data_IF_525413902082
#
_entry.id   IF_525413902082
#
_cell.length_a   1.000
_cell.length_b   1.000
_cell.length_c   1.000
_cell.angle_alpha   90.00
_cell.angle_beta   90.00
_cell.angle_gamma   90.00
#
_symmetry.space_group_name_H-M   'P 1'
#
loop_
_entity.id
_entity.type
_entity.pdbx_description
1 polymer ?
#
# COMPACT_ATOMS: atom_id res chain seq x y z
N UNK A 1 -70.22 28.03 33.23
CA UNK A 1 -68.94 28.64 33.34
C UNK A 1 -68.32 27.53 33.23
N UNK A 2 -66.93 27.15 32.33
CA UNK A 2 -65.65 26.44 32.47
C UNK A 2 -66.00 24.93 32.64
N UNK A 3 -65.98 24.83 31.22
CA UNK A 3 -65.94 22.97 30.29
C UNK A 3 -64.84 22.99 30.25
N UNK A 4 -64.15 21.60 30.71
CA UNK A 4 -62.93 21.41 30.21
C UNK A 4 -62.52 21.12 29.21
N UNK A 5 -61.51 21.97 28.48
CA UNK A 5 -60.99 22.12 27.62
C UNK A 5 -59.42 21.96 26.77
N UNK A 6 -58.76 22.12 28.26
CA UNK A 6 -57.27 21.94 27.91
C UNK A 6 -56.18 20.71 28.06
N UNK A 7 -56.68 19.32 28.45
CA UNK A 7 -56.23 18.58 28.92
C UNK A 7 -55.95 17.59 27.74
N UNK A 8 -56.80 17.35 26.67
CA UNK A 8 -56.56 16.35 25.95
C UNK A 8 -55.84 17.03 24.48
N UNK A 9 -55.43 17.96 24.36
CA UNK A 9 -55.02 18.55 23.42
C UNK A 9 -53.16 18.36 23.75
N UNK A 10 -52.88 18.24 24.74
CA UNK A 10 -51.09 18.26 25.04
C UNK A 10 -51.10 16.61 24.74
N UNK A 11 -51.85 15.77 25.13
CA UNK A 11 -51.63 14.27 25.24
C UNK A 11 -51.49 14.02 23.62
N UNK A 12 -52.71 14.77 22.70
CA UNK A 12 -52.45 14.12 21.13
C UNK A 12 -50.62 14.78 20.54
N UNK A 13 -50.41 16.00 21.43
CA UNK A 13 -49.29 16.48 20.66
C UNK A 13 -47.92 15.33 21.27
N UNK A 14 -48.09 14.31 22.13
CA UNK A 14 -47.16 13.51 22.62
C UNK A 14 -46.61 12.65 21.78
N UNK A 15 -48.10 12.43 20.97
CA UNK A 15 -48.00 10.75 20.41
C UNK A 15 -47.22 11.34 19.08
N UNK A 16 -47.38 11.90 18.49
CA UNK A 16 -46.32 12.63 17.02
C UNK A 16 -45.10 12.73 16.96
N UNK A 17 -44.43 12.76 17.88
CA UNK A 17 -42.62 12.57 18.46
C UNK A 17 -41.84 11.44 18.50
N UNK A 18 -42.49 10.44 18.40
CA UNK A 18 -41.22 9.36 18.60
C UNK A 18 -41.07 8.89 17.32
N UNK A 19 -40.16 9.54 16.78
CA UNK A 19 -39.50 9.11 15.69
C UNK A 19 -39.08 7.83 15.89
N UNK A 20 -39.57 6.79 15.49
CA UNK A 20 -39.41 5.34 15.25
C UNK A 20 -37.44 5.87 14.56
N UNK A 21 -36.81 5.55 15.65
CA UNK A 21 -35.33 4.88 15.18
C UNK A 21 -35.75 3.93 14.49
N UNK A 22 -35.58 3.99 13.10
CA UNK A 22 -35.07 2.70 12.53
C UNK A 22 -33.82 1.83 12.93
N UNK A 23 -34.45 0.77 13.29
CA UNK A 23 -32.95 0.27 13.66
C UNK A 23 -31.74 -0.04 12.89
N UNK A 24 -30.92 0.57 12.94
CA UNK A 24 -29.75 0.88 11.96
C UNK A 24 -29.57 -0.23 11.48
N UNK A 25 -29.61 -0.53 10.21
CA UNK A 25 -29.12 -1.90 9.51
C UNK A 25 -27.83 -1.97 10.20
N UNK A 26 -26.96 -3.48 10.56
CA UNK A 26 -26.10 -4.31 11.06
C UNK A 26 -25.27 -4.09 9.88
N UNK A 27 -24.27 -2.92 10.83
CA UNK A 27 -23.06 -2.82 9.37
C UNK A 27 -21.91 -3.38 10.03
N UNK A 28 -21.15 -3.86 8.76
CA UNK A 28 -20.00 -4.81 9.06
C UNK A 28 -18.76 -3.91 10.03
N UNK A 29 -18.11 -4.27 10.40
CA UNK A 29 -16.96 -3.60 10.83
C UNK A 29 -15.57 -3.69 9.96
N UNK A 30 -14.99 -2.92 9.97
CA UNK A 30 -14.06 -2.43 8.55
C UNK A 30 -12.53 -2.40 8.99
N UNK A 31 -11.67 -3.66 8.30
CA UNK A 31 -9.87 -3.46 8.99
C UNK A 31 -9.45 -2.79 7.52
N UNK A 32 -8.69 -1.45 7.51
CA UNK A 32 -8.19 -1.00 6.62
C UNK A 32 -6.48 -1.74 6.85
N UNK A 33 -6.11 -2.81 5.46
CA UNK A 33 -5.08 -3.32 5.15
C UNK A 33 -3.83 -2.32 4.28
N UNK A 34 -3.27 -1.65 3.95
CA UNK A 34 -2.63 -0.63 3.46
C UNK A 34 -1.55 -1.47 2.43
N UNK A 35 -1.25 -0.78 1.49
CA UNK A 35 0.13 -1.55 0.60
C UNK A 35 1.04 -1.04 1.16
N UNK A 36 2.32 -0.82 0.06
CA UNK A 36 3.82 -0.58 0.57
C UNK A 36 3.91 0.75 0.46
N UNK A 37 4.54 1.47 1.43
CA UNK A 37 4.00 2.73 1.98
C UNK A 37 3.27 3.13 2.86
N UNK A 38 2.08 2.49 2.79
CA UNK A 38 0.53 2.90 3.18
C UNK A 38 0.32 3.10 4.57
N UNK A 39 1.82 2.85 5.34
CA UNK A 39 1.56 2.87 7.22
C UNK A 39 2.59 3.98 6.90
N UNK A 40 2.25 4.48 8.18
CA UNK A 40 3.05 5.09 8.91
C UNK A 40 4.69 4.20 9.72
N UNK A 41 5.78 4.90 9.65
CA UNK A 41 6.70 4.18 10.40
C UNK A 41 7.29 5.13 11.52
N UNK A 42 7.71 4.50 12.12
CA UNK A 42 8.79 5.51 13.21
C UNK A 42 9.85 4.38 13.82
N UNK A 43 10.77 5.79 13.98
CA UNK A 43 12.34 5.26 13.82
C UNK A 43 12.87 5.98 15.28
N UNK A 44 13.54 5.52 16.17
CA UNK A 44 14.71 5.91 16.96
C UNK A 44 15.99 5.69 16.64
N UNK A 45 16.81 6.38 17.27
CA UNK A 45 17.99 6.33 16.80
C UNK A 45 19.30 6.15 18.29
N UNK A 46 20.14 5.77 18.48
CA UNK A 46 21.45 5.24 18.98
C UNK A 46 22.49 5.06 18.12
N UNK A 47 22.93 5.27 17.40
CA UNK A 47 23.91 5.07 16.23
C UNK A 47 25.25 5.39 16.76
N UNK A 48 25.96 4.74 16.67
CA UNK A 48 27.92 4.83 16.75
C UNK A 48 28.27 5.90 16.10
N UNK A 49 27.76 5.65 14.46
CA UNK A 49 28.17 6.66 13.36
C UNK A 49 26.98 7.16 12.27
N UNK A 50 27.14 8.30 11.48
CA UNK A 50 26.14 8.42 10.59
C UNK A 50 27.17 8.64 8.99
N UNK A 51 26.43 8.46 7.88
CA UNK A 51 26.97 8.90 6.33
C UNK A 51 27.63 10.04 6.60
N UNK A 52 27.02 10.83 7.04
CA UNK A 52 27.25 12.20 6.76
C UNK A 52 26.94 13.06 8.55
N UNK A 53 27.88 14.34 8.65
CA UNK A 53 28.43 14.75 10.09
C UNK A 53 26.56 15.63 10.06
N UNK A 54 25.85 16.01 9.41
CA UNK A 54 24.34 16.45 9.72
C UNK A 54 23.32 15.75 9.72
N UNK A 55 23.57 14.13 9.63
CA UNK A 55 22.46 12.83 10.27
C UNK A 55 22.82 12.76 11.21
N UNK A 56 21.54 12.80 11.92
CA UNK A 56 21.23 12.82 13.74
C UNK A 56 21.73 11.01 13.81
N UNK A 57 22.60 10.78 15.07
CA UNK A 57 23.13 9.45 15.61
C UNK A 57 22.13 8.99 16.89
N UNK A 58 21.56 10.24 17.07
CA UNK A 58 20.60 9.60 18.65
C UNK A 58 19.18 10.45 18.40
N UNK A 59 18.52 10.38 18.74
CA UNK A 59 16.76 10.61 19.54
C UNK A 59 16.60 10.34 20.65
N UNK A 60 16.06 10.94 21.29
CA UNK A 60 15.85 11.04 23.01
C UNK A 60 14.42 10.03 22.66
N UNK A 61 13.42 10.09 21.87
CA UNK A 61 12.21 9.35 21.66
C UNK A 61 12.27 8.80 19.94
N UNK A 62 11.05 8.24 19.40
CA UNK A 62 10.53 7.67 18.45
C UNK A 62 10.44 8.76 17.72
N UNK A 63 10.69 9.24 16.37
CA UNK A 63 9.96 10.17 15.57
C UNK A 63 9.51 9.75 14.35
N UNK A 64 8.45 10.13 13.67
CA UNK A 64 7.75 9.76 12.19
C UNK A 64 9.07 9.88 11.27
N UNK A 65 9.63 8.56 10.96
CA UNK A 65 10.45 8.03 9.69
C UNK A 65 9.93 8.50 8.33
N UNK A 66 8.43 7.89 8.90
CA UNK A 66 8.00 7.82 7.16
C UNK A 66 6.54 7.64 7.41
N UNK A 67 5.71 8.97 6.70
CA UNK A 67 5.67 9.65 5.99
C UNK A 67 6.39 11.32 6.78
N UNK A 68 7.71 11.65 5.97
CA UNK A 68 8.12 13.25 6.45
C UNK A 68 8.72 13.58 5.07
N UNK A 69 8.16 14.43 4.94
CA UNK A 69 8.24 15.01 3.83
C UNK A 69 9.32 16.01 3.42
N UNK A 70 10.26 16.47 4.53
CA UNK A 70 11.52 17.20 5.07
C UNK A 70 12.02 16.27 4.91
N UNK A 71 12.57 14.92 5.23
CA UNK A 71 13.60 13.38 5.29
C UNK A 71 13.66 13.32 3.51
N UNK A 72 12.70 14.05 3.08
CA UNK A 72 12.90 13.49 1.41
C UNK A 72 13.21 13.83 0.60
N UNK A 73 14.26 15.64 0.86
CA UNK A 73 14.51 16.48 0.60
C UNK A 73 15.69 16.50 0.64
N UNK A 74 16.67 16.81 -0.30
CA UNK A 74 18.60 16.88 -0.25
C UNK A 74 18.47 17.79 0.61
N UNK A 75 19.78 17.96 1.42
CA UNK A 75 20.48 16.63 1.85
C UNK A 75 19.80 15.78 2.72
N UNK A 76 18.95 15.68 3.16
CA UNK A 76 18.11 15.01 4.56
C UNK A 76 17.75 13.31 4.38
N UNK A 77 17.52 13.52 2.67
CA UNK A 77 17.10 12.06 1.96
C UNK A 77 18.40 11.14 1.90
N UNK A 78 19.64 11.61 2.40
CA UNK A 78 21.07 10.87 2.71
C UNK A 78 20.91 10.13 3.83
N UNK A 79 20.08 10.98 5.02
CA UNK A 79 20.19 10.36 6.22
C UNK A 79 18.94 9.40 6.28
N UNK A 80 17.93 9.53 6.08
CA UNK A 80 16.61 8.74 5.23
C UNK A 80 16.82 7.93 4.98
N UNK A 81 17.35 7.59 3.85
CA UNK A 81 17.96 5.87 3.38
C UNK A 81 18.81 5.30 3.95
N UNK A 82 20.06 5.81 4.74
CA UNK A 82 21.00 5.27 5.69
C UNK A 82 19.88 5.03 7.52
N UNK A 83 18.77 5.28 7.56
CA UNK A 83 18.01 5.06 8.28
C UNK A 83 17.02 4.10 8.24
N UNK A 84 16.16 3.82 6.80
CA UNK A 84 15.33 3.63 6.43
C UNK A 84 15.87 1.91 5.94
N UNK A 85 17.15 1.84 5.64
CA UNK A 85 17.56 0.23 4.79
C UNK A 85 17.47 -0.40 5.57
N UNK A 86 17.41 -1.69 4.77
CA UNK A 86 17.23 -2.67 5.92
C UNK A 86 18.70 -3.73 5.32
N UNK A 87 19.53 -4.54 5.86
CA UNK A 87 20.99 -5.12 5.55
C UNK A 87 20.19 -6.63 5.92
N UNK A 88 20.81 -7.42 4.82
CA UNK A 88 20.60 -9.00 4.43
C UNK A 88 21.24 -10.04 4.52
N UNK A 89 21.09 -10.89 5.83
CA UNK A 89 21.93 -11.91 6.38
C UNK A 89 21.56 -13.55 5.47
N UNK A 90 22.63 -13.25 4.50
CA UNK A 90 22.47 -14.37 3.58
C UNK A 90 22.56 -15.92 4.44
N UNK A 91 22.98 -16.22 5.63
CA UNK A 91 23.30 -17.19 6.09
C UNK A 91 22.01 -17.21 6.83
N UNK A 92 21.01 -16.29 7.82
CA UNK A 92 20.04 -16.74 8.45
C UNK A 92 18.63 -16.64 7.80
N UNK A 93 18.82 -15.70 6.56
CA UNK A 93 18.08 -15.91 5.74
C UNK A 93 17.11 -14.48 6.00
N UNK A 94 17.59 -13.50 6.74
CA UNK A 94 16.65 -12.25 7.30
C UNK A 94 17.29 -11.08 7.12
N UNK A 95 16.22 -10.20 7.13
CA UNK A 95 16.63 -8.76 7.24
C UNK A 95 16.73 -8.14 8.49
N UNK A 96 17.58 -7.07 8.74
CA UNK A 96 17.59 -6.31 10.20
C UNK A 96 18.35 -4.86 9.94
N UNK A 97 17.36 -4.43 10.41
CA UNK A 97 17.75 -2.77 10.58
C UNK A 97 19.44 -2.07 10.73
N UNK A 98 19.68 -0.85 9.92
CA UNK A 98 20.82 -0.35 10.37
C UNK A 98 20.98 -0.20 12.22
N UNK A 99 22.50 -0.45 12.33
CA UNK A 99 23.00 -0.83 13.84
C UNK A 99 22.66 0.72 14.34
N UNK A 100 21.95 0.10 15.53
CA UNK A 100 21.97 1.34 16.57
C UNK A 100 20.23 2.11 15.91
N UNK A 101 19.49 1.32 14.84
CA UNK A 101 18.40 1.76 14.25
C UNK A 101 17.32 1.19 14.26
N UNK A 102 16.17 1.53 15.28
CA UNK A 102 15.11 1.01 15.51
C UNK A 102 13.92 1.35 14.30
N UNK A 103 12.88 0.44 14.48
CA UNK A 103 11.76 1.16 13.90
C UNK A 103 10.60 0.30 14.09
N UNK A 104 9.61 0.71 14.23
CA UNK A 104 8.23 0.28 14.55
C UNK A 104 6.89 1.04 13.93
N UNK A 105 5.64 0.34 14.12
CA UNK A 105 4.72 0.31 14.12
C UNK A 105 4.25 0.62 15.31
N UNK A 106 3.78 1.65 15.31
CA UNK A 106 2.62 2.62 16.60
C UNK A 106 0.87 2.60 16.32
N UNK A 107 0.41 2.37 17.20
CA UNK A 107 -0.65 2.86 17.32
C UNK A 107 -1.81 1.60 16.29
N UNK A 108 -1.16 0.41 16.37
CA UNK A 108 -2.35 -0.76 15.59
C UNK A 108 -3.64 -0.68 16.16
N UNK A 109 -4.59 -0.50 15.23
CA UNK A 109 -6.09 -0.50 15.20
C UNK A 109 -6.63 0.81 15.50
N UNK A 110 -5.66 1.70 15.41
CA UNK A 110 -5.86 3.20 14.63
C UNK A 110 -5.87 3.20 13.43
N UNK A 111 -7.15 4.06 12.45
CA UNK A 111 -7.01 3.86 11.16
C UNK A 111 -6.57 4.55 10.98
N UNK A 112 -6.42 5.94 11.46
CA UNK A 112 -5.15 7.17 11.26
C UNK A 112 -4.23 6.97 10.51
N UNK A 113 -3.58 6.01 11.28
CA UNK A 113 -2.18 5.50 10.78
C UNK A 113 -2.01 4.98 9.37
N UNK A 114 -3.38 4.72 8.61
CA UNK A 114 -3.26 4.35 7.64
C UNK A 114 -4.16 5.39 6.29
N UNK A 115 -4.67 6.63 7.10
CA UNK A 115 -5.52 7.40 6.69
C UNK A 115 -4.32 8.39 6.24
N UNK A 116 -3.58 8.81 6.73
CA UNK A 116 -3.18 10.18 6.53
C UNK A 116 -1.45 9.10 6.84
N UNK A 117 -0.31 9.37 5.59
CA UNK A 117 1.24 8.74 5.84
C UNK A 117 1.96 10.05 6.34
N UNK A 118 1.98 11.07 6.67
CA UNK A 118 2.26 12.23 7.68
C UNK A 118 1.24 12.46 8.82
N UNK A 119 1.45 12.53 9.87
CA UNK A 119 0.83 12.58 10.75
C UNK A 119 1.39 14.10 11.46
N UNK A 120 1.84 14.84 11.04
CA UNK A 120 1.78 16.30 11.39
C UNK A 120 -0.22 16.83 10.77
N UNK A 121 -0.62 17.01 11.34
CA UNK A 121 -2.25 17.66 10.81
C UNK A 121 -2.20 18.79 9.85
N UNK A 122 -1.29 19.42 10.12
CA UNK A 122 -1.32 20.65 9.29
C UNK A 122 -0.85 20.28 7.82
N UNK A 123 -0.19 18.93 7.62
CA UNK A 123 -0.15 18.81 5.99
C UNK A 123 -0.96 17.50 6.13
N UNK A 124 -2.08 17.10 6.35
CA UNK A 124 -3.12 16.32 6.20
C UNK A 124 -4.30 16.87 4.71
N UNK A 125 -3.05 16.97 3.21
CA UNK A 125 -4.07 17.45 2.19
C UNK A 125 -2.77 16.43 1.00
N UNK A 126 -3.48 17.16 -0.47
CA UNK A 126 -2.69 15.62 -1.19
C UNK A 126 -1.39 16.56 -1.56
N UNK A 127 -0.48 15.60 -0.89
CA UNK A 127 -0.22 13.78 -1.42
C UNK A 127 -0.16 12.68 -0.09
N UNK A 128 -0.34 13.55 1.06
CA UNK A 128 -0.61 12.53 2.21
C UNK A 128 -0.97 11.85 2.46
N UNK A 129 -2.43 12.04 2.05
CA UNK A 129 -3.74 11.52 2.06
C UNK A 129 -3.87 10.13 1.28
N UNK A 130 -4.07 9.24 2.31
CA UNK A 130 -4.24 7.38 1.50
C UNK A 130 -5.23 7.05 1.24
N UNK A 131 -5.69 6.67 2.71
CA UNK A 131 -7.57 5.65 3.62
C UNK A 131 -8.30 6.88 3.52
N UNK A 132 -7.63 8.24 3.65
CA UNK A 132 -8.49 9.20 4.22
C UNK A 132 -10.13 9.41 3.82
N UNK A 133 -9.86 9.01 2.50
CA UNK A 133 -11.40 9.59 1.94
C UNK A 133 -11.95 8.43 1.42
N UNK A 134 -11.75 6.99 1.90
CA UNK A 134 -12.40 5.96 2.03
C UNK A 134 -12.58 5.83 3.71
N UNK A 135 -11.98 6.34 4.51
CA UNK A 135 -12.66 6.47 5.82
C UNK A 135 -13.81 7.51 6.39
N UNK A 136 -13.49 8.79 5.42
CA UNK A 136 -14.34 9.57 5.96
C UNK A 136 -16.11 8.95 5.20
N UNK A 137 -15.91 8.66 4.38
CA UNK A 137 -16.96 8.49 3.59
C UNK A 137 -17.67 7.43 5.01
N UNK A 138 -16.73 5.92 5.28
CA UNK A 138 -17.72 5.54 6.23
C UNK A 138 -17.95 5.74 7.12
N UNK A 139 -17.13 7.32 8.09
CA UNK A 139 -17.59 7.57 9.14
C UNK A 139 -19.11 8.26 8.92
N UNK A 140 -18.85 9.30 7.71
CA UNK A 140 -20.48 9.79 7.29
C UNK A 140 -21.45 8.66 6.97
N UNK A 141 -21.03 7.39 6.70
CA UNK A 141 -21.97 6.49 6.71
C UNK A 141 -22.02 5.60 8.24
N UNK A 142 -22.16 6.41 9.42
CA UNK A 142 -21.72 6.02 10.65
C UNK A 142 -21.00 5.39 11.30
N UNK A 143 -19.73 5.19 10.71
CA UNK A 143 -18.90 4.22 10.68
C UNK A 143 -17.92 5.20 11.94
N UNK A 144 -17.35 4.96 13.29
CA UNK A 144 -16.57 4.80 14.09
C UNK A 144 -14.90 4.86 14.35
N UNK A 145 -14.20 5.41 14.19
CA UNK A 145 -12.76 4.83 14.12
C UNK A 145 -12.42 4.91 15.42
N UNK A 146 -11.23 3.49 15.42
CA UNK A 146 -11.12 2.82 16.86
C UNK A 146 -12.04 1.59 17.21
N UNK A 147 -13.43 1.69 16.84
CA UNK A 147 -14.40 1.06 17.46
C UNK A 147 -14.73 -0.10 15.90
N UNK A 148 -15.27 0.17 14.79
CA UNK A 148 -15.54 -0.33 13.72
C UNK A 148 -15.07 -0.07 12.53
N UNK A 149 -14.01 0.88 12.79
CA UNK A 149 -13.10 1.29 11.46
C UNK A 149 -11.66 1.30 12.05
N UNK A 150 -10.92 0.25 11.93
CA UNK A 150 -9.84 -0.06 12.42
C UNK A 150 -8.51 0.09 11.05
N UNK A 151 -7.26 0.47 11.72
CA UNK A 151 -6.02 0.45 10.71
C UNK A 151 -5.26 -0.70 10.99
N UNK A 152 -4.52 -1.69 10.36
CA UNK A 152 -3.98 -2.73 10.56
C UNK A 152 -2.46 -2.02 9.45
N UNK A 153 -1.53 -1.03 10.34
CA UNK A 153 -0.26 -0.64 9.81
C UNK A 153 0.50 -2.07 9.89
N UNK A 154 1.81 -2.12 9.38
CA UNK A 154 2.75 -2.98 8.74
C UNK A 154 3.84 -2.46 8.74
N UNK A 155 4.98 -3.03 8.65
CA UNK A 155 6.42 -2.72 8.25
C UNK A 155 6.59 -3.22 6.73
N UNK A 156 6.29 -2.46 5.69
CA UNK A 156 5.84 -2.53 4.49
C UNK A 156 7.38 -2.83 3.75
N UNK A 157 8.85 -2.58 4.24
CA UNK A 157 9.81 -3.43 3.96
C UNK A 157 10.04 -4.47 4.03
N UNK A 158 9.62 -5.21 4.24
CA UNK A 158 9.29 -6.81 4.66
C UNK A 158 8.49 -7.26 3.74
N UNK A 159 8.41 -8.72 3.39
CA UNK A 159 7.54 -8.94 2.53
C UNK A 159 5.91 -9.46 3.62
N UNK A 160 4.96 -9.03 3.39
CA UNK A 160 4.20 -9.30 1.76
C UNK A 160 3.38 -7.99 1.72
N UNK A 161 3.77 -6.83 0.83
CA UNK A 161 3.15 -5.44 0.55
C UNK A 161 3.03 -5.43 -1.13
N UNK A 162 2.35 -4.19 -1.73
CA UNK A 162 2.21 -3.54 -2.89
C UNK A 162 2.94 -2.32 -3.08
N UNK A 163 3.56 -2.23 -4.16
CA UNK A 163 4.51 -1.07 -4.39
C UNK A 163 4.27 0.70 -4.21
N UNK A 164 5.44 0.90 -3.58
CA UNK A 164 5.69 2.66 -3.11
C UNK A 164 5.56 3.56 -4.26
N UNK A 165 4.46 3.98 -4.74
CA UNK A 165 4.04 4.98 -5.78
C UNK A 165 5.07 6.40 -5.28
N UNK A 166 5.79 6.40 -5.13
CA UNK A 166 6.84 7.86 -4.27
C UNK A 166 7.01 8.60 -5.30
N UNK A 167 6.74 9.84 -6.12
CA UNK A 167 7.41 10.48 -7.49
C UNK A 167 7.94 11.46 -6.87
N UNK A 168 8.31 11.54 -5.63
CA UNK A 168 8.57 12.72 -5.01
C UNK A 168 10.55 12.68 -4.66
N UNK A 169 10.96 11.96 -4.85
CA UNK A 169 12.13 11.50 -4.80
C UNK A 169 12.97 11.19 -6.19
N UNK A 170 14.36 11.75 -6.43
CA UNK A 170 15.07 11.11 -7.65
C UNK A 170 15.37 9.44 -7.43
N UNK A 171 14.79 8.37 -7.84
CA UNK A 171 15.55 7.30 -7.93
C UNK A 171 16.58 6.96 -7.75
N UNK A 172 17.91 7.34 -8.14
CA UNK A 172 19.18 7.20 -7.60
C UNK A 172 19.31 7.04 -6.40
N UNK A 173 18.84 8.26 -5.65
CA UNK A 173 18.77 8.33 -4.04
C UNK A 173 18.20 7.12 -3.20
N UNK A 174 17.17 6.66 -3.53
CA UNK A 174 16.40 5.93 -2.86
C UNK A 174 16.62 4.36 -3.36
N UNK A 175 17.76 4.08 -4.30
CA UNK A 175 17.92 2.94 -4.95
C UNK A 175 18.34 1.75 -3.77
N UNK A 176 19.61 2.48 -3.13
CA UNK A 176 19.86 1.77 -1.80
C UNK A 176 18.68 1.53 -0.72
N UNK A 177 18.05 1.64 -0.86
CA UNK A 177 17.20 1.58 0.22
C UNK A 177 15.84 0.92 -0.30
N UNK A 178 15.41 0.84 -1.29
CA UNK A 178 14.02 0.13 -2.23
C UNK A 178 14.90 -1.11 -2.27
N UNK A 179 16.09 -1.32 -2.55
CA UNK A 179 17.09 -2.88 -3.24
C UNK A 179 16.47 -3.48 -1.73
N UNK A 180 16.67 -3.00 -0.85
CA UNK A 180 17.28 -3.66 1.18
C UNK A 180 15.74 -3.98 1.39
N UNK A 181 14.84 -4.21 0.71
CA UNK A 181 13.36 -4.50 1.04
C UNK A 181 13.36 -6.01 0.33
N UNK A 182 12.69 -7.03 0.87
CA UNK A 182 12.81 -8.17 0.42
C UNK A 182 10.94 -8.02 0.01
N UNK A 183 10.42 -6.88 0.34
CA UNK A 183 8.87 -6.71 -0.49
C UNK A 183 8.59 -6.19 -1.97
N UNK A 184 9.84 -5.30 -2.62
CA UNK A 184 10.63 -5.06 -3.73
C UNK A 184 10.62 -6.33 -4.23
N UNK A 185 11.68 -7.25 -3.73
CA UNK A 185 11.75 -9.04 -4.12
C UNK A 185 10.93 -9.69 -4.39
N UNK A 186 9.90 -9.52 -3.87
CA UNK A 186 8.32 -10.53 -3.61
C UNK A 186 7.55 -10.01 -5.06
N UNK A 187 7.72 -8.68 -5.21
CA UNK A 187 6.55 -7.69 -6.14
C UNK A 187 7.38 -7.84 -7.76
N UNK A 188 8.58 -8.87 -8.04
CA UNK A 188 9.10 -8.99 -9.64
C UNK A 188 8.05 -10.06 -9.79
N UNK A 189 8.29 -9.67 -11.44
CA UNK A 189 7.23 -10.50 -12.12
C UNK A 189 6.93 -11.64 -12.40
N UNK A 190 5.68 -12.44 -11.84
CA UNK A 190 5.43 -13.91 -11.74
C UNK A 190 5.73 -14.88 -12.91
N UNK A 191 6.41 -16.06 -13.12
CA UNK A 191 6.42 -16.63 -14.06
C UNK A 191 4.31 -17.41 -14.27
N UNK A 192 3.94 -17.40 -13.53
CA UNK A 192 2.81 -17.88 -13.67
C UNK A 192 1.91 -16.48 -15.03
N UNK A 193 1.83 -15.20 -14.71
CA UNK A 193 1.91 -14.69 -15.36
C UNK A 193 2.06 -13.73 -16.54
N UNK A 194 3.93 -14.06 -16.64
CA UNK A 194 4.77 -13.31 -17.65
C UNK A 194 5.06 -14.83 -18.28
N UNK A 195 4.73 -14.81 -19.60
CA UNK A 195 6.20 -15.88 -20.03
C UNK A 195 7.37 -16.09 -20.21
N UNK A 196 7.43 -17.30 -19.95
CA UNK A 196 9.39 -17.58 -19.95
C UNK A 196 10.07 -16.87 -20.57
N UNK A 197 9.73 -16.82 -22.44
CA UNK A 197 10.52 -16.16 -23.12
C UNK A 197 9.75 -14.75 -23.43
N UNK A 198 9.32 -14.27 -22.48
CA UNK A 198 8.20 -12.95 -22.39
C UNK A 198 9.90 -12.03 -22.25
N UNK A 199 10.48 -11.40 -22.61
CA UNK A 199 11.35 -9.88 -22.69
C UNK A 199 10.86 -8.86 -21.59
N UNK A 200 11.46 -8.74 -19.93
CA UNK A 200 11.07 -8.00 -19.23
C UNK A 200 11.87 -6.62 -19.53
N UNK A 201 13.49 -6.61 -19.66
CA UNK A 201 14.37 -5.47 -19.76
C UNK A 201 15.35 -5.82 -20.86
N UNK A 202 15.82 -5.07 -21.45
CA UNK A 202 16.35 -5.01 -22.61
C UNK A 202 17.46 -4.12 -22.61
N UNK A 203 18.84 -4.84 -23.04
CA UNK A 203 20.06 -3.90 -22.92
C UNK A 203 20.71 -3.94 -23.93
N UNK A 204 21.80 -3.21 -24.31
CA UNK A 204 22.97 -3.23 -25.49
C UNK A 204 23.35 -4.95 -25.65
N UNK A 205 23.56 -5.93 -23.95
CA UNK A 205 24.32 -6.45 -23.90
C UNK A 205 23.47 -8.02 -23.96
N UNK A 206 22.17 -8.15 -23.37
CA UNK A 206 21.33 -9.17 -23.44
C UNK A 206 20.11 -8.57 -23.12
N UNK A 207 18.48 -9.31 -23.64
CA UNK A 207 17.83 -9.18 -22.93
C UNK A 207 17.22 -10.43 -21.26
N UNK A 208 16.12 -9.81 -20.73
CA UNK A 208 16.21 -10.57 -19.48
C UNK A 208 14.50 -10.83 -18.85
N UNK A 209 14.24 -12.13 -19.44
CA UNK A 209 12.77 -12.29 -18.95
C UNK A 209 12.96 -12.95 -16.98
N UNK A 210 11.86 -13.63 -16.97
CA UNK A 210 11.05 -14.17 -15.73
C UNK A 210 12.11 -14.96 -15.27
N UNK A 211 13.04 -15.63 -16.34
CA UNK A 211 14.19 -16.55 -15.69
C UNK A 211 15.18 -16.52 -15.67
N UNK A 212 15.76 -14.92 -16.28
CA UNK A 212 16.89 -15.18 -16.17
C UNK A 212 17.01 -13.65 -14.51
N UNK A 213 16.38 -13.62 -13.72
CA UNK A 213 16.54 -13.42 -12.52
C UNK A 213 17.90 -13.57 -12.10
N UNK A 214 18.35 -14.25 -11.52
CA UNK A 214 19.53 -14.33 -11.36
C UNK A 214 20.76 -13.85 -11.94
N UNK A 215 20.98 -14.20 -13.16
CA UNK A 215 21.57 -13.41 -13.81
C UNK A 215 21.20 -11.82 -14.00
N UNK A 216 19.88 -11.31 -13.96
CA UNK A 216 20.09 -9.84 -13.69
C UNK A 216 20.49 -9.34 -12.48
N UNK A 217 20.09 -9.67 -11.59
CA UNK A 217 21.02 -9.31 -10.24
C UNK A 217 22.52 -9.66 -10.12
N UNK A 218 22.86 -10.92 -10.56
CA UNK A 218 24.68 -11.21 -11.36
C UNK A 218 25.18 -9.43 -11.91
N UNK A 219 24.34 -9.08 -13.09
CA UNK A 219 24.85 -8.18 -13.74
C UNK A 219 24.17 -6.44 -13.25
N UNK A 220 23.40 -6.58 -11.59
CA UNK A 220 23.31 -5.48 -11.42
C UNK A 220 24.37 -5.45 -10.17
N UNK A 221 24.71 -6.60 -9.88
CA UNK A 221 26.14 -6.22 -8.85
C UNK A 221 25.36 -6.37 -7.48
N UNK A 222 23.98 -7.05 -7.53
CA UNK A 222 23.05 -6.95 -6.36
C UNK A 222 22.71 -8.45 -6.05
N UNK A 223 23.28 -9.26 -5.94
CA UNK A 223 23.32 -10.88 -5.23
C UNK A 223 22.12 -10.93 -3.94
N UNK A 224 21.91 -10.10 -3.28
CA UNK A 224 21.27 -9.92 -2.46
C UNK A 224 19.99 -10.02 -2.54
N UNK A 225 19.12 -9.28 -3.50
CA UNK A 225 18.29 -8.92 -4.05
C UNK A 225 17.55 -10.43 -4.65
N UNK A 226 18.84 -11.28 -5.37
CA UNK A 226 18.47 -12.41 -6.08
C UNK A 226 18.41 -13.82 -4.68
N UNK A 227 18.79 -13.33 -4.02
CA UNK A 227 18.43 -14.15 -2.42
C UNK A 227 16.44 -14.16 -1.79
N UNK A 228 16.88 -12.97 -1.59
CA UNK A 228 15.52 -12.12 -1.07
C UNK A 228 14.71 -12.61 -1.61
N UNK A 229 14.61 -12.95 -3.28
CA UNK A 229 13.38 -13.32 -3.77
C UNK A 229 13.62 -14.71 -4.08
N UNK A 230 14.37 -15.54 -3.57
CA UNK A 230 14.37 -16.86 -3.41
C UNK A 230 13.95 -16.97 -2.38
N UNK A 231 13.66 -16.50 -1.70
CA UNK A 231 13.58 -16.71 -0.07
C UNK A 231 12.18 -16.53 -0.46
N UNK A 232 10.95 -15.16 -0.95
CA UNK A 232 10.24 -14.60 -0.77
C UNK A 232 9.03 -15.34 -1.67
N UNK A 233 9.39 -15.61 -3.14
CA UNK A 233 8.84 -15.95 -4.18
C UNK A 233 7.68 -16.65 -3.85
N UNK A 234 7.96 -17.85 -2.91
CA UNK A 234 7.35 -19.14 -3.00
C UNK A 234 5.80 -18.83 -1.66
N UNK A 235 6.01 -17.62 -1.63
CA UNK A 235 4.90 -17.45 -0.58
C UNK A 235 3.65 -17.30 -0.78
N UNK A 236 3.34 -16.79 -1.95
CA UNK A 236 1.81 -17.21 -2.42
C UNK A 236 1.85 -17.30 -4.21
N UNK A 237 2.58 -18.15 -4.37
CA UNK A 237 3.18 -18.60 -5.92
C UNK A 237 1.95 -19.83 -6.37
N UNK A 238 1.35 -20.28 -5.20
CA UNK A 238 0.11 -20.80 -5.47
C UNK A 238 -1.18 -20.93 -5.56
N UNK A 239 -1.36 -19.23 -5.38
CA UNK A 239 -2.72 -18.33 -5.51
C UNK A 239 -3.95 -19.17 -5.04
N UNK A 240 -3.54 -19.83 -3.74
CA UNK A 240 -4.56 -20.66 -3.29
C UNK A 240 -5.70 -19.67 -3.01
N UNK A 241 -6.93 -20.18 -3.09
CA UNK A 241 -8.58 -19.15 -3.03
C UNK A 241 -8.78 -18.90 -1.57
N UNK A 242 -9.00 -17.78 -1.18
CA UNK A 242 -8.85 -17.17 -0.16
C UNK A 242 -10.10 -18.15 0.93
N UNK A 243 -11.26 -18.42 0.43
CA UNK A 243 -12.45 -19.28 1.40
C UNK A 243 -13.34 -18.21 1.60
N UNK A 244 -13.21 -16.83 1.41
CA UNK A 244 -14.27 -15.91 1.75
C UNK A 244 -14.76 -15.57 0.60
N UNK A 245 -15.66 -14.80 1.10
CA UNK A 245 -16.24 -14.05 -0.24
C UNK A 245 -15.37 -12.97 -0.79
N UNK A 246 -15.19 -12.42 -2.35
CA UNK A 246 -14.18 -11.57 -2.42
C UNK A 246 -14.76 -10.52 -3.48
N UNK A 247 -14.54 -9.48 -3.12
CA UNK A 247 -14.86 -8.56 -4.02
C UNK A 247 -13.63 -7.50 -4.47
N UNK A 248 -13.36 -7.85 -5.54
CA UNK A 248 -11.65 -7.64 -6.54
C UNK A 248 -12.01 -6.03 -7.24
N UNK A 249 -11.58 -5.20 -6.96
CA UNK A 249 -11.46 -4.32 -7.09
C UNK A 249 -10.65 -3.73 -7.71
N UNK A 250 -10.16 -2.79 -9.60
CA UNK A 250 -9.19 -2.61 -9.60
C UNK A 250 -9.20 -1.80 -10.71
N UNK A 251 -8.52 -1.35 -11.49
CA UNK A 251 -8.35 0.28 -12.57
C UNK A 251 -7.32 -0.71 -13.75
N UNK A 252 -8.11 -0.13 -15.08
CA UNK A 252 -7.49 -0.24 -16.43
C UNK A 252 -7.79 0.43 -16.85
N UNK A 253 -6.92 0.10 -18.24
CA UNK A 253 -6.90 1.51 -19.44
C UNK A 253 -5.62 2.63 -19.34
N UNK A 254 -4.77 1.96 -18.58
CA UNK A 254 -3.60 3.14 -18.06
C UNK A 254 -2.53 3.15 -18.73
N UNK A 255 -1.78 3.34 -19.45
CA UNK A 255 -0.67 3.02 -19.73
C UNK A 255 0.24 2.69 -18.77
N UNK A 256 0.99 1.54 -18.37
CA UNK A 256 1.49 0.80 -17.45
C UNK A 256 2.93 0.13 -17.56
N UNK A 257 4.09 0.22 -16.87
CA UNK A 257 4.98 -0.12 -17.52
C UNK A 257 5.54 -1.42 -17.78
N UNK A 258 5.36 -2.30 -18.77
CA UNK A 258 5.56 -3.34 -19.57
C UNK A 258 7.21 -3.98 -19.32
N UNK A 259 7.62 -3.26 -20.02
CA UNK A 259 9.43 -3.85 -20.33
C UNK A 259 10.20 -2.39 -20.22
N UNK A 260 11.28 -2.66 -19.96
CA UNK A 260 12.02 -1.33 -20.06
C UNK A 260 13.61 -1.51 -20.82
N UNK A 261 13.84 -0.90 -21.15
CA UNK A 261 14.68 -0.69 -22.66
C UNK A 261 15.93 0.57 -22.17
N UNK A 262 17.08 0.03 -22.24
CA UNK A 262 18.02 -0.21 -22.04
C UNK A 262 19.05 0.57 -23.58
N UNK A 263 19.42 1.79 -24.10
CA UNK A 263 20.47 1.87 -25.36
C UNK A 263 21.82 1.98 -24.41
N UNK A 264 22.72 1.76 -25.96
CA UNK A 264 24.12 1.55 -25.12
C UNK A 264 24.94 2.15 -24.21
N UNK A 265 25.46 1.18 -23.03
CA UNK A 265 25.96 1.70 -21.41
C UNK A 265 24.91 2.36 -21.16
N UNK A 266 23.63 2.80 -21.13
CA UNK A 266 22.24 2.96 -20.15
C UNK A 266 22.34 1.97 -18.58
N UNK A 267 22.28 1.12 -18.87
CA UNK A 267 21.98 -0.25 -18.44
C UNK A 267 23.29 0.07 -17.04
N UNK A 268 23.44 -0.19 -15.57
CA UNK A 268 21.97 0.13 -15.01
C UNK A 268 21.65 1.44 -14.57
N UNK A 269 22.23 2.58 -14.87
CA UNK A 269 22.28 4.11 -14.04
C UNK A 269 21.88 4.93 -14.44
N UNK A 270 20.90 4.68 -16.01
CA UNK A 270 20.54 5.73 -16.22
C UNK A 270 18.76 5.60 -16.50
N UNK A 271 18.03 6.21 -16.57
CA UNK A 271 16.27 6.20 -17.09
C UNK A 271 16.36 5.41 -18.30
N UNK A 272 15.77 4.90 -18.10
CA UNK A 272 15.15 3.54 -19.44
C UNK A 272 13.83 4.66 -19.79
N UNK A 273 13.96 3.84 -21.32
CA UNK A 273 12.91 4.02 -22.24
C UNK A 273 11.90 2.56 -21.75
N UNK A 274 10.49 3.17 -21.49
CA UNK A 274 9.30 2.30 -20.89
C UNK A 274 8.30 2.24 -22.15
N UNK A 275 8.68 0.56 -22.47
CA UNK A 275 7.10 0.05 -23.32
C UNK A 275 6.15 0.08 -22.06
N UNK A 276 5.02 0.74 -22.73
CA UNK A 276 4.12 0.02 -22.04
C UNK A 276 2.76 -0.79 -22.08
N UNK A 277 2.69 -1.67 -21.38
CA UNK A 277 1.11 -2.54 -21.47
C UNK A 277 0.11 -2.04 -20.50
N UNK A 278 -1.34 -3.02 -20.39
CA UNK A 278 -2.11 -1.96 -20.23
C UNK A 278 -2.23 -2.19 -18.22
N UNK A 279 -2.98 -1.66 -17.60
CA UNK A 279 -2.99 -1.58 -16.78
C UNK A 279 -3.27 -0.48 -16.11
N UNK A 280 -2.96 -0.35 -14.36
CA UNK A 280 -2.98 0.85 -13.63
C UNK A 280 -2.41 2.29 -13.51
N UNK A 281 -1.32 2.27 -13.78
CA UNK A 281 -0.24 3.10 -14.41
C UNK A 281 0.72 2.16 -13.25
N UNK A 282 0.68 1.28 -12.37
CA UNK A 282 1.69 0.89 -11.78
C UNK A 282 1.93 -1.14 -12.15
N UNK A 283 0.31 -1.67 -11.73
CA UNK A 283 0.39 -2.96 -11.77
C UNK A 283 -0.32 -3.31 -13.29
N UNK A 284 0.53 -4.33 -13.75
CA UNK A 284 -0.37 -4.46 -15.22
C UNK A 284 -1.54 -5.44 -15.11
N UNK A 285 -2.25 -5.07 -16.06
CA UNK A 285 -3.46 -5.91 -16.40
C UNK A 285 -4.01 -7.34 -15.99
N UNK A 286 -2.94 -8.11 -16.36
CA UNK A 286 -2.42 -9.41 -16.15
C UNK A 286 -1.85 -9.96 -14.62
N UNK A 287 -1.63 -9.44 -13.73
CA UNK A 287 -1.83 -9.36 -12.55
C UNK A 287 -3.00 -8.65 -11.83
N UNK A 288 -3.16 -7.82 -12.02
CA UNK A 288 -4.81 -7.26 -11.12
C UNK A 288 -6.02 -7.98 -11.39
N UNK A 289 -5.65 -8.81 -12.73
CA UNK A 289 -7.13 -9.57 -12.91
C UNK A 289 -7.36 -11.32 -12.36
N UNK A 290 -5.85 -11.47 -11.59
CA UNK A 290 -5.99 -13.30 -11.43
C UNK A 290 -6.26 -13.29 -10.51
N UNK A 291 -7.52 -12.25 -9.26
CA UNK A 291 -8.70 -12.39 -8.09
C UNK A 291 -9.45 -12.81 -9.17
N UNK A 292 -9.98 -12.73 -10.88
CA UNK A 292 -11.22 -13.64 -10.87
C UNK A 292 -10.82 -15.00 -11.44
N UNK A 293 -9.45 -15.69 -11.25
CA UNK A 293 -9.19 -17.04 -11.09
C UNK A 293 -9.65 -17.75 -10.10
N UNK A 294 -9.95 -17.36 -8.95
CA UNK A 294 -10.61 -17.89 -7.90
C UNK A 294 -12.08 -18.31 -8.31
N UNK A 295 -12.50 -17.66 -9.07
CA UNK A 295 -14.02 -17.76 -9.53
C UNK A 295 -14.10 -19.17 -9.69
N UNK A 296 -15.20 -20.15 -8.99
CA UNK A 296 -15.37 -21.67 -9.19
C UNK A 296 -14.19 -22.60 -8.93
N UNK A 297 -13.04 -21.56 -7.90
CA UNK A 297 -12.41 -22.40 -7.12
C UNK A 297 -12.61 -22.39 -5.49
N UNK A 298 -13.38 -21.77 -5.29
CA UNK A 298 -13.87 -21.74 -3.91
C UNK A 298 -15.56 -21.57 -3.78
N UNK A 299 -16.34 -22.05 -2.46
CA UNK A 299 -17.76 -21.87 -2.37
C UNK A 299 -18.23 -20.57 -2.11
N UNK A 300 -17.69 -19.54 -2.09
CA UNK A 300 -17.90 -18.09 -1.62
C UNK A 300 -17.44 -17.34 -2.82
N UNK A 301 -19.01 -16.50 -3.53
CA UNK A 301 -18.94 -15.88 -4.77
C UNK A 301 -17.24 -15.18 -4.46
N UNK A 302 -17.10 -14.55 -6.10
CA UNK A 302 -16.07 -13.99 -6.34
C UNK A 302 -16.13 -12.90 -7.66
N UNK A 303 -16.26 -11.18 -6.96
CA UNK A 303 -16.87 -10.29 -7.45
C UNK A 303 -15.85 -9.49 -8.07
N UNK A 304 -16.03 -9.19 -9.36
CA UNK A 304 -14.91 -8.43 -9.90
C UNK A 304 -15.40 -6.98 -10.91
N UNK A 305 -14.85 -5.82 -10.15
CA UNK A 305 -15.28 -4.60 -10.15
C UNK A 305 -13.79 -4.03 -11.12
N UNK A 306 -14.29 -3.59 -12.35
CA UNK A 306 -12.77 -2.74 -13.27
C UNK A 306 -13.50 -1.55 -12.96
N UNK A 307 -12.92 -0.52 -12.97
CA UNK A 307 -12.81 1.00 -12.94
C UNK A 307 -12.11 1.51 -13.91
N UNK A 308 -12.27 1.81 -15.38
CA UNK A 308 -11.80 2.44 -16.25
C UNK A 308 -11.43 3.71 -15.99
N UNK A 309 -9.57 3.64 -16.15
CA UNK A 309 -9.21 5.09 -16.08
C UNK A 309 -8.83 5.31 -14.48
N UNK A 310 -9.22 4.29 -13.61
CA UNK A 310 -8.79 4.52 -12.32
C UNK A 310 -7.18 4.11 -12.26
N UNK A 311 -6.17 5.41 -11.90
CA UNK A 311 -4.84 4.93 -11.40
C UNK A 311 -4.79 4.28 -10.49
N UNK A 312 -3.47 3.71 -9.96
CA UNK A 312 -2.98 2.65 -8.70
C UNK A 312 -3.16 3.40 -7.83
N UNK A 313 -2.76 4.84 -7.42
CA UNK A 313 -3.23 5.83 -6.19
C UNK A 313 -4.56 6.54 -6.19
N UNK A 314 -4.83 6.88 -6.99
CA UNK A 314 -6.08 7.76 -7.38
C UNK A 314 -7.32 6.74 -6.63
N UNK A 315 -7.18 5.14 -7.32
CA UNK A 315 -8.33 4.69 -7.09
C UNK A 315 -9.10 4.93 -5.23
N UNK A 316 -7.84 4.79 -4.25
CA UNK A 316 -8.48 5.15 -2.95
C UNK A 316 -9.27 6.47 -2.82
N UNK A 317 -9.58 7.44 -3.90
CA UNK A 317 -10.12 8.46 -3.76
C UNK A 317 -11.23 8.49 -4.81
N UNK A 318 -10.98 7.23 -5.85
CA UNK A 318 -12.39 7.34 -6.88
C UNK A 318 -13.58 7.06 -6.23
N UNK A 319 -14.54 8.06 -6.76
CA UNK A 319 -16.08 7.94 -6.20
C UNK A 319 -16.33 6.47 -6.18
N UNK A 320 -16.69 6.07 -7.21
CA UNK A 320 -17.38 4.74 -7.91
C UNK A 320 -16.23 3.41 -6.83
N UNK A 321 -15.24 3.56 -6.61
CA UNK A 321 -14.95 2.46 -5.80
C UNK A 321 -14.71 2.96 -3.96
N UNK A 322 -14.84 3.96 -3.74
CA UNK A 322 -15.50 4.42 -2.50
C UNK A 322 -17.05 4.27 -2.29
N UNK A 323 -18.14 4.20 -3.08
CA UNK A 323 -18.95 4.05 -3.23
C UNK A 323 -19.26 2.28 -2.72
N UNK A 324 -19.04 1.94 -3.98
CA UNK A 324 -19.38 -0.11 -3.84
C UNK A 324 -18.87 -0.08 -3.12
N UNK A 325 -17.55 0.83 -1.93
CA UNK A 325 -17.15 -0.34 -0.65
C UNK A 325 -18.16 0.57 0.50
N UNK A 326 -18.90 1.23 0.26
CA UNK A 326 -19.54 1.78 1.01
C UNK A 326 -20.87 0.84 1.26
N UNK A 327 -21.66 1.15 -0.19
CA UNK A 327 -22.74 -0.01 -0.16
C UNK A 327 -22.60 -1.19 0.07
N UNK A 328 -21.25 -1.76 -0.29
CA UNK A 328 -20.81 -3.11 0.79
C UNK A 328 -20.85 -3.62 1.56
N UNK A 329 -20.58 -2.71 2.66
CA UNK A 329 -20.70 -2.49 3.72
C UNK A 329 -21.38 -2.48 4.90
N UNK A 330 -22.24 -1.53 4.35
CA UNK A 330 -23.56 -1.08 5.09
C UNK A 330 -25.14 -1.48 4.22
N UNK A 331 -25.07 -1.97 3.07
CA UNK A 331 -26.08 -2.49 2.82
C UNK A 331 -26.24 -4.51 3.00
N UNK A 332 -25.32 -5.35 3.65
CA UNK A 332 -25.32 -6.32 4.08
C UNK A 332 -26.49 -6.59 5.25
N UNK A 333 -27.52 -7.64 4.35
CA UNK A 333 -28.78 -7.42 4.56
C UNK A 333 -28.65 -9.28 5.26
#
# INVERSE_FOLDING_TARGET
MMASVNNVLCILAFILSAKLSEAAKPKNPVILVPGDGGSQLWAKLNKKSSPHYFCKTYTSDYYNIWLNMEDLLYPSILCFVDNMRLYYNRTTHTTYNTDGVDIRIQNFGDSQTVEWLDPDTKVHYSPVSYFSNIADALVSNNFTRGKDLKGAPFDFRKAPSDSLGVVIVYPSWVRAEQRSMPSTAWLMPSPRYWAKDEVLVITDKRNYTVADYKDLFADLDYMDGYYMRQDVENLIMDLKPPGVEMHCLHGLGLDTPGKLKFGPGQFPDTFPETINDDGDGTVNKRSLIACADWSGQQKQPVMHKVIMNAEHMAILSNPIAIQYIVDLVTDSS
#
